data_IF_364782979651
#
_entry.id   IF_364782979651
#
_cell.length_a   1.000
_cell.length_b   1.000
_cell.length_c   1.000
_cell.angle_alpha   90.00
_cell.angle_beta   90.00
_cell.angle_gamma   90.00
#
_symmetry.space_group_name_H-M   'P 1'
#
loop_
_entity.id
_entity.type
_entity.pdbx_description
1 polymer ?
#
# COMPACT_ATOMS: atom_id res chain seq x y z
N UNK A 1 12.81 -19.63 -3.04
CA UNK A 1 14.12 -20.17 -2.51
C UNK A 1 15.01 -18.73 -2.07
N UNK A 2 14.97 -18.97 -0.56
CA UNK A 2 15.42 -17.77 0.17
C UNK A 2 17.48 -18.44 0.14
N UNK A 3 18.20 -17.23 0.15
CA UNK A 3 19.37 -16.99 -0.21
C UNK A 3 19.75 -16.60 1.52
N UNK A 4 20.82 -17.69 2.06
CA UNK A 4 21.50 -16.96 3.08
C UNK A 4 23.15 -17.02 2.70
N UNK A 5 23.48 -16.01 2.93
CA UNK A 5 24.98 -15.74 2.56
C UNK A 5 25.95 -15.21 3.24
N UNK A 6 26.60 -15.18 3.50
CA UNK A 6 27.87 -14.54 4.43
C UNK A 6 28.66 -13.97 3.88
N UNK A 7 29.10 -12.58 3.65
CA UNK A 7 29.97 -11.81 2.96
C UNK A 7 30.93 -11.37 3.14
N UNK A 8 32.58 -11.67 2.96
CA UNK A 8 33.82 -10.94 3.65
C UNK A 8 34.44 -10.11 2.68
N UNK A 9 34.49 -8.86 3.37
CA UNK A 9 35.71 -7.99 2.61
C UNK A 9 37.02 -7.39 3.90
N UNK A 10 38.17 -7.41 3.19
CA UNK A 10 39.17 -7.31 4.48
C UNK A 10 38.78 -6.37 5.55
N UNK A 11 38.20 -5.88 5.52
CA UNK A 11 37.53 -5.44 7.41
C UNK A 11 36.13 -5.32 7.50
N UNK A 12 35.24 -5.88 6.54
CA UNK A 12 33.97 -5.96 7.52
C UNK A 12 33.21 -7.15 7.13
N UNK A 13 32.36 -7.75 8.07
CA UNK A 13 31.67 -8.72 7.72
C UNK A 13 29.86 -9.05 7.48
N UNK A 14 29.67 -9.37 6.34
CA UNK A 14 28.17 -9.10 6.40
C UNK A 14 27.11 -9.99 6.04
N UNK A 15 26.23 -10.16 7.08
CA UNK A 15 25.34 -11.30 6.66
C UNK A 15 23.99 -10.82 5.84
N UNK A 16 24.01 -11.57 5.14
CA UNK A 16 22.72 -11.52 4.14
C UNK A 16 22.03 -12.50 3.74
N UNK A 17 20.77 -12.23 4.24
CA UNK A 17 19.33 -13.15 4.00
C UNK A 17 18.47 -12.35 2.62
N UNK A 18 18.27 -13.27 2.02
CA UNK A 18 17.85 -12.81 0.28
C UNK A 18 16.47 -13.34 0.88
N UNK A 19 15.44 -13.11 0.59
CA UNK A 19 13.84 -13.25 0.52
C UNK A 19 13.49 -13.74 -1.21
N UNK A 20 12.97 -15.27 -1.27
CA UNK A 20 11.68 -15.45 -0.77
C UNK A 20 10.68 -15.31 -1.41
N UNK A 21 10.53 -15.71 -2.39
CA UNK A 21 9.36 -15.70 -3.66
C UNK A 21 8.11 -16.59 -3.02
N UNK A 22 6.58 -16.07 -3.19
CA UNK A 22 6.15 -17.05 -2.62
C UNK A 22 5.17 -16.99 -3.67
N UNK A 23 4.22 -18.46 -3.43
CA UNK A 23 2.87 -18.70 -4.49
C UNK A 23 1.98 -17.69 -4.09
N UNK A 24 1.19 -17.40 -5.37
CA UNK A 24 -0.23 -16.48 -4.97
C UNK A 24 -0.07 -15.17 -5.64
N UNK A 25 -0.65 -14.51 -5.43
CA UNK A 25 -0.89 -13.01 -6.05
C UNK A 25 0.33 -12.29 -5.62
N UNK A 26 0.89 -11.99 -4.64
CA UNK A 26 2.13 -11.91 -4.74
C UNK A 26 3.56 -12.76 -5.13
N UNK A 27 4.10 -11.77 -5.86
CA UNK A 27 5.62 -12.38 -6.34
C UNK A 27 6.77 -12.48 -5.05
N UNK A 28 7.02 -11.92 -4.03
CA UNK A 28 7.61 -11.59 -2.82
C UNK A 28 6.74 -11.71 -1.65
N UNK A 29 7.54 -11.67 -0.56
CA UNK A 29 7.10 -12.52 0.92
C UNK A 29 7.18 -11.13 1.52
N UNK A 30 7.95 -9.79 1.71
CA UNK A 30 7.55 -8.48 1.86
C UNK A 30 6.70 -7.99 1.76
N UNK A 31 6.40 -8.04 0.00
CA UNK A 31 4.93 -7.10 -0.04
C UNK A 31 3.72 -7.73 0.61
N UNK A 32 3.68 -9.19 0.68
CA UNK A 32 2.75 -9.77 1.65
C UNK A 32 2.37 -9.87 2.47
N UNK A 33 3.91 -9.69 3.70
CA UNK A 33 3.89 -9.61 5.15
C UNK A 33 3.30 -8.25 5.26
N UNK A 34 3.81 -7.19 4.37
CA UNK A 34 3.61 -5.67 4.39
C UNK A 34 1.91 -5.52 4.01
N UNK A 35 1.46 -5.64 3.15
CA UNK A 35 0.08 -5.77 3.10
C UNK A 35 -1.08 -6.49 4.42
N UNK A 36 -0.78 -7.61 4.91
CA UNK A 36 -1.66 -7.96 6.15
C UNK A 36 -0.93 -7.02 6.87
N UNK A 37 0.04 -6.78 7.69
CA UNK A 37 0.01 -5.94 9.05
C UNK A 37 -0.55 -4.26 8.57
N UNK A 38 -0.71 -4.16 6.77
CA UNK A 38 -1.22 -2.48 6.61
C UNK A 38 -2.96 -3.06 6.73
N UNK A 39 -3.77 -4.04 6.56
CA UNK A 39 -4.92 -4.64 6.34
C UNK A 39 -5.39 -4.53 7.55
N UNK A 40 -4.46 -5.54 8.83
CA UNK A 40 -4.95 -5.25 10.29
C UNK A 40 -4.79 -4.10 11.21
N UNK A 41 -3.84 -2.78 10.66
CA UNK A 41 -4.00 -1.43 11.13
C UNK A 41 -4.99 -0.81 10.49
N UNK A 42 -5.37 -0.71 9.49
CA UNK A 42 -6.52 0.21 9.00
C UNK A 42 -7.67 -0.78 9.68
N UNK A 43 -7.73 -1.97 9.65
CA UNK A 43 -9.19 -2.23 10.36
C UNK A 43 -9.26 -2.24 12.00
N UNK A 44 -8.04 -2.03 12.35
CA UNK A 44 -7.92 -1.54 13.81
C UNK A 44 -8.62 -0.02 13.92
N UNK A 45 -8.08 0.93 13.22
CA UNK A 45 -8.05 2.15 13.14
C UNK A 45 -9.99 2.65 12.67
N UNK A 46 -10.00 1.56 11.76
CA UNK A 46 -12.19 1.42 11.50
C UNK A 46 -12.68 1.36 12.78
N UNK A 47 -12.58 0.47 13.21
CA UNK A 47 -13.41 0.03 14.72
C UNK A 47 -12.95 1.50 15.88
N UNK A 48 -11.87 1.77 15.51
CA UNK A 48 -11.53 3.03 16.71
C UNK A 48 -12.03 4.14 16.36
N UNK A 49 -12.31 4.48 14.97
CA UNK A 49 -13.33 5.09 14.85
C UNK A 49 -14.35 4.96 15.02
N UNK A 50 -15.44 3.96 14.45
CA UNK A 50 -16.50 3.36 15.01
C UNK A 50 -16.77 3.60 16.47
N UNK A 51 -15.58 2.96 17.03
CA UNK A 51 -16.30 3.45 18.86
C UNK A 51 -16.10 4.91 19.57
N UNK A 52 -15.14 5.89 18.73
CA UNK A 52 -14.85 7.06 18.90
C UNK A 52 -16.00 8.08 18.41
N UNK A 53 -16.35 7.78 17.24
CA UNK A 53 -17.75 8.67 17.18
C UNK A 53 -19.55 7.87 17.10
N UNK A 54 -20.13 9.14 17.78
CA UNK A 54 -22.08 8.36 17.48
C UNK A 54 -21.96 7.90 16.57
N UNK A 55 -21.56 8.48 15.16
CA UNK A 55 -22.48 8.62 13.69
C UNK A 55 -21.44 8.28 12.89
N UNK A 56 -21.34 7.66 11.59
CA UNK A 56 -20.58 8.48 10.23
C UNK A 56 -21.75 8.38 9.51
N UNK A 57 -21.98 9.82 8.92
CA UNK A 57 -23.07 9.75 7.89
C UNK A 57 -22.63 9.10 6.50
N UNK A 58 -23.42 8.80 5.93
CA UNK A 58 -22.96 8.65 4.24
C UNK A 58 -22.85 9.70 3.25
N UNK A 59 -22.42 10.85 3.83
CA UNK A 59 -22.07 12.20 2.86
C UNK A 59 -20.47 12.06 2.86
N UNK A 60 -20.15 13.10 2.07
CA UNK A 60 -18.54 13.58 1.98
C UNK A 60 -17.97 13.84 3.32
N UNK A 61 -18.75 13.96 4.45
CA UNK A 61 -17.57 14.15 5.51
C UNK A 61 -18.06 12.87 6.34
N UNK A 62 -18.56 11.59 6.31
CA UNK A 62 -18.64 10.75 7.06
C UNK A 62 -17.35 9.69 6.02
N UNK A 63 -16.85 10.22 4.76
CA UNK A 63 -16.11 9.37 3.73
C UNK A 63 -15.13 10.04 4.32
N UNK A 64 -14.52 11.66 5.13
CA UNK A 64 -13.13 12.17 4.90
C UNK A 64 -13.46 11.52 6.49
N UNK A 65 -13.93 11.39 7.64
CA UNK A 65 -13.88 10.72 8.55
C UNK A 65 -13.23 8.99 8.36
N UNK A 66 -13.66 8.37 7.70
CA UNK A 66 -13.29 7.34 7.64
C UNK A 66 -11.55 7.31 6.39
N UNK A 67 -11.47 8.20 5.81
CA UNK A 67 -10.10 8.70 5.16
C UNK A 67 -9.20 9.04 6.66
N UNK A 68 -9.30 10.12 6.95
CA UNK A 68 -8.81 10.47 8.54
C UNK A 68 -8.68 9.13 9.04
N UNK A 69 -9.71 8.26 9.75
CA UNK A 69 -9.03 7.07 10.84
C UNK A 69 -7.93 6.57 10.09
N UNK A 70 -8.29 6.29 8.52
CA UNK A 70 -6.56 5.62 7.82
C UNK A 70 -5.81 6.24 7.87
N UNK A 71 -4.98 7.68 8.38
CA UNK A 71 -3.93 7.89 8.17
C UNK A 71 -3.10 7.77 8.56
N UNK A 72 -3.17 7.46 10.06
CA UNK A 72 -2.24 6.89 11.09
C UNK A 72 -1.30 5.73 10.53
N UNK A 73 -2.34 4.65 10.25
CA UNK A 73 -1.41 3.43 9.49
C UNK A 73 -0.98 3.78 7.79
N UNK A 74 -1.14 4.54 6.78
CA UNK A 74 -0.89 5.15 5.73
C UNK A 74 0.51 5.24 5.79
N UNK A 75 0.51 6.84 7.03
CA UNK A 75 2.02 7.56 7.61
C UNK A 75 2.47 6.23 7.85
N UNK A 76 2.36 5.49 9.12
CA UNK A 76 3.45 4.74 9.50
C UNK A 76 3.92 3.56 8.11
N UNK A 77 3.04 3.33 7.44
CA UNK A 77 3.38 2.39 6.16
C UNK A 77 4.13 2.83 5.36
N UNK A 78 3.96 4.49 4.97
CA UNK A 78 4.79 5.48 4.25
C UNK A 78 6.28 5.16 4.94
N UNK A 79 6.33 5.55 6.04
CA UNK A 79 7.45 5.67 6.92
C UNK A 79 8.73 4.62 6.83
N UNK A 80 7.85 3.32 7.05
CA UNK A 80 8.64 1.95 6.86
C UNK A 80 8.61 1.82 5.85
N UNK A 81 8.06 2.36 4.61
CA UNK A 81 8.43 1.93 2.96
C UNK A 81 7.66 0.67 2.59
N UNK A 82 6.83 0.55 3.22
CA UNK A 82 5.83 -0.46 2.36
C UNK A 82 4.73 0.52 1.47
N UNK A 83 4.89 1.26 1.59
CA UNK A 83 3.49 2.36 0.08
C UNK A 83 5.28 3.27 -0.17
N UNK A 84 5.37 3.53 -1.37
CA UNK A 84 6.14 4.34 -2.28
C UNK A 84 5.67 5.22 -3.05
N UNK A 85 5.74 6.22 -2.98
CA UNK A 85 5.74 7.66 -3.56
C UNK A 85 6.46 7.78 -5.09
N UNK A 86 6.10 8.19 -6.34
CA UNK A 86 7.11 8.22 -7.22
C UNK A 86 7.06 7.06 -8.60
N UNK A 87 5.97 5.88 -7.94
CA UNK A 87 6.07 4.69 -8.94
C UNK A 87 5.13 5.05 -9.57
N UNK A 88 5.76 4.80 -11.44
CA UNK A 88 5.44 4.72 -12.06
C UNK A 88 4.15 3.95 -12.19
N UNK A 89 2.87 3.71 -12.97
CA UNK A 89 2.08 2.93 -13.22
C UNK A 89 2.17 2.73 -14.30
N UNK A 90 1.98 1.15 -14.97
CA UNK A 90 1.85 0.65 -16.30
C UNK A 90 0.03 1.19 -17.15
N UNK A 91 0.52 1.23 -17.97
CA UNK A 91 -1.00 1.54 -19.17
C UNK A 91 -1.82 0.95 -18.71
N UNK A 92 -1.74 -0.93 -18.18
CA UNK A 92 -2.75 -1.42 -18.06
C UNK A 92 -3.31 -1.47 -17.22
N UNK A 93 -2.31 -1.10 -15.64
CA UNK A 93 -3.11 -0.98 -14.27
C UNK A 93 -3.27 0.49 -14.25
N UNK A 94 -3.19 1.30 -14.87
CA UNK A 94 -3.81 2.97 -15.17
C UNK A 94 -5.31 2.13 -15.83
N UNK A 95 -5.59 1.65 -16.70
CA UNK A 95 -6.65 1.59 -17.09
C UNK A 95 -7.65 0.46 -16.37
N UNK A 96 -7.23 -0.44 -15.27
CA UNK A 96 -7.56 -1.12 -14.52
C UNK A 96 -8.41 0.04 -13.03
N UNK A 97 -7.26 0.61 -12.28
CA UNK A 97 -7.75 1.13 -11.95
C UNK A 97 -8.92 2.49 -11.92
N UNK A 98 -8.69 2.68 -13.85
CA UNK A 98 -9.94 4.03 -14.05
C UNK A 98 -11.00 2.92 -14.22
N UNK A 99 -10.97 1.85 -14.26
CA UNK A 99 -12.31 1.04 -15.02
C UNK A 99 -13.15 0.87 -13.40
N UNK A 100 -12.28 0.63 -12.67
CA UNK A 100 -12.90 0.58 -11.29
C UNK A 100 -13.64 1.56 -10.56
N UNK A 101 -12.69 3.10 -10.99
CA UNK A 101 -13.18 4.18 -10.19
C UNK A 101 -14.16 4.86 -10.88
N UNK A 102 -14.53 4.64 -11.92
CA UNK A 102 -14.36 6.11 -12.92
C UNK A 102 -13.52 6.96 -13.03
N UNK A 103 -12.93 7.57 -12.70
CA UNK A 103 -12.08 8.43 -12.82
C UNK A 103 -9.98 8.26 -13.35
N UNK A 104 -8.99 8.60 -13.34
CA UNK A 104 -7.90 8.80 -13.85
C UNK A 104 -7.89 9.02 -12.52
N UNK A 105 -6.75 8.23 -11.61
CA UNK A 105 -6.05 8.72 -10.22
C UNK A 105 -5.09 8.81 -10.05
N UNK A 106 -4.13 8.15 -10.94
CA UNK A 106 -2.87 7.99 -11.33
C UNK A 106 -1.64 8.45 -11.13
N UNK A 107 -1.93 9.88 -11.35
CA UNK A 107 -1.28 11.33 -10.81
C UNK A 107 -1.47 11.23 -9.28
N UNK A 108 -2.53 11.02 -8.56
CA UNK A 108 -2.30 11.06 -6.95
C UNK A 108 -1.41 9.63 -6.43
N UNK A 109 -2.11 8.77 -7.12
CA UNK A 109 -0.91 7.43 -6.92
C UNK A 109 0.24 7.19 -6.90
N UNK A 110 1.05 7.86 -8.01
CA UNK A 110 2.68 8.30 -8.41
C UNK A 110 2.27 9.95 -7.04
N UNK A 111 1.76 10.53 -6.49
CA UNK A 111 2.43 11.74 -6.13
C UNK A 111 2.16 11.00 -4.69
N UNK A 112 1.49 10.45 -3.61
CA UNK A 112 0.78 10.23 -3.02
C UNK A 112 1.43 8.69 -2.18
N UNK A 113 2.12 7.95 -3.52
CA UNK A 113 2.01 6.10 -3.34
C UNK A 113 0.62 5.81 -2.75
N UNK A 114 -0.40 6.49 -2.72
CA UNK A 114 -1.64 5.98 -2.59
C UNK A 114 -3.03 6.37 -2.92
N UNK A 115 -4.16 5.81 -3.25
CA UNK A 115 -5.12 6.27 -3.12
C UNK A 115 -6.75 5.42 -2.50
N UNK A 116 -7.55 6.92 -1.49
CA UNK A 116 -8.45 5.87 -1.02
C UNK A 116 -9.83 6.62 -1.17
N UNK A 117 -10.11 4.78 -1.82
CA UNK A 117 -11.80 5.51 -2.73
C UNK A 117 -12.81 5.44 -1.68
N UNK A 118 -13.66 5.42 -1.73
CA UNK A 118 -14.56 5.32 -1.08
C UNK A 118 -15.86 5.76 -1.69
N UNK A 119 -16.67 4.49 -2.26
CA UNK A 119 -17.63 4.56 -3.76
C UNK A 119 -19.14 5.51 -3.08
N UNK A 120 -19.64 6.19 -3.10
CA UNK A 120 -20.73 6.90 -2.70
C UNK A 120 -21.84 5.78 -2.52
N UNK A 121 -22.65 5.49 -1.15
CA UNK A 121 -23.29 4.53 -0.76
C UNK A 121 -24.73 5.20 -1.69
N UNK A 122 -25.45 3.59 -2.40
CA UNK A 122 -26.64 3.76 -2.76
C UNK A 122 -27.80 4.03 -1.58
N UNK A 123 -28.99 4.34 -2.24
CA UNK A 123 -29.68 4.39 -1.13
C UNK A 123 -30.05 3.47 -0.74
N UNK A 124 -30.36 1.80 -1.62
CA UNK A 124 -30.80 1.14 -0.68
C UNK A 124 -29.51 0.51 0.54
N UNK A 125 -28.38 1.19 0.21
CA UNK A 125 -27.02 0.78 1.10
C UNK A 125 -27.41 1.28 2.64
N UNK A 126 -27.71 2.75 2.03
CA UNK A 126 -28.33 3.94 3.42
C UNK A 126 -29.56 3.32 3.88
N UNK A 127 -30.32 2.74 3.36
CA UNK A 127 -31.24 2.36 4.11
C UNK A 127 -30.99 0.78 4.85
N UNK A 128 -30.29 0.25 4.16
CA UNK A 128 -29.81 -1.35 4.66
C UNK A 128 -29.08 -1.07 5.62
N UNK A 129 -28.40 0.39 5.94
CA UNK A 129 -27.37 0.54 7.19
C UNK A 129 -26.26 -0.03 7.56
N UNK A 130 -25.35 -0.52 5.78
CA UNK A 130 -23.94 -1.55 5.74
C UNK A 130 -22.94 -0.24 5.19
N UNK A 131 -22.04 -1.12 5.50
CA UNK A 131 -20.34 -0.24 5.26
C UNK A 131 -20.58 -0.08 3.39
N UNK A 132 -20.56 1.21 3.18
CA UNK A 132 -19.80 2.01 1.63
C UNK A 132 -18.57 0.81 1.11
N UNK A 133 -18.74 0.72 -0.03
CA UNK A 133 -17.53 -0.16 -0.62
C UNK A 133 -16.40 0.99 -0.59
N UNK A 134 -15.53 0.33 -0.09
CA UNK A 134 -14.13 1.18 0.01
C UNK A 134 -13.45 0.33 0.03
N UNK A 135 -11.55 1.03 -0.87
CA UNK A 135 -11.09 0.37 -1.71
C UNK A 135 -9.73 1.04 -1.01
N UNK A 136 -8.74 0.76 -0.87
CA UNK A 136 -7.49 1.71 -0.68
C UNK A 136 -6.64 0.99 -1.30
N UNK A 137 -5.89 1.73 -2.53
CA UNK A 137 -5.19 1.54 -3.93
C UNK A 137 -3.60 1.79 -3.48
N UNK A 138 -2.74 1.45 -3.09
CA UNK A 138 -1.21 1.89 -2.68
C UNK A 138 -0.47 1.11 -3.99
N UNK A 139 0.90 1.13 -4.06
CA UNK A 139 2.34 1.26 -4.97
C UNK A 139 3.26 0.64 -3.56
N UNK A 140 3.67 -0.48 -3.11
CA UNK A 140 4.91 -1.25 -2.55
C UNK A 140 6.29 -0.35 -3.60
N UNK A 141 6.03 0.01 -4.70
CA UNK A 141 7.50 -0.18 -5.17
C UNK A 141 8.86 -1.00 -5.21
N UNK A 142 8.32 -2.14 -4.61
CA UNK A 142 9.41 -3.12 -4.52
C UNK A 142 10.47 -2.69 -3.52
N UNK A 143 11.35 -3.71 -3.38
CA UNK A 143 13.06 -3.77 -2.67
C UNK A 143 13.83 -4.35 -3.60
N UNK A 144 15.23 -3.19 -3.53
CA UNK A 144 16.50 -3.49 -4.62
C UNK A 144 16.73 -4.03 -3.70
N UNK A 145 16.89 -5.96 -4.01
CA UNK A 145 17.21 -7.28 -3.42
C UNK A 145 19.15 -7.47 -3.50
N UNK A 146 19.78 -7.14 -4.97
CA UNK A 146 20.55 -7.43 -5.38
C UNK A 146 21.25 -6.26 -5.74
N UNK A 147 22.36 -5.48 -5.26
CA UNK A 147 23.31 -4.47 -5.86
C UNK A 147 24.54 -5.10 -6.67
N UNK A 148 24.69 -4.84 -7.76
CA UNK A 148 25.55 -5.22 -8.98
C UNK A 148 25.98 -4.26 -9.23
N UNK A 149 27.61 -3.11 -9.01
CA UNK A 149 28.19 -2.09 -9.36
C UNK A 149 29.87 -2.59 -10.32
N UNK A 150 29.38 -1.89 -11.53
CA UNK A 150 30.90 -2.15 -12.41
C UNK A 150 30.81 -0.96 -11.98
N UNK A 151 32.82 -0.77 -11.75
CA UNK A 151 33.60 0.35 -11.32
C UNK A 151 34.46 0.24 -12.85
N UNK A 152 34.07 1.22 -13.89
CA UNK A 152 35.48 1.50 -15.23
C UNK A 152 35.35 2.69 -15.45
N UNK A 153 36.93 2.60 -15.60
CA UNK A 153 37.93 4.02 -15.61
C UNK A 153 37.21 4.47 -17.24
N UNK A 154 37.36 5.76 -17.66
CA UNK A 154 36.80 6.14 -18.64
C UNK A 154 38.19 7.32 -19.19
N UNK A 155 39.20 6.91 -19.82
CA UNK A 155 40.13 7.78 -20.79
C UNK A 155 39.40 8.33 -21.91
#
# INVERSE_FOLDING_TARGET
YNYYGTHATANNDWNFFYPGSISGTFKWADAYINQIWLNANLQAANLQLLMSVGSIPYNADGYALLEAAAADPINAALDFGAIRTGVTLSESQIAQVRNAIGIDVSGSITAKGYYYFVKPATAQIRAARTSPSITFYYTDGGSIQKIELASIEIE
#
